data_IF_022651627680
#
_entry.id   IF_022651627680
#
_cell.length_a   1.000
_cell.length_b   1.000
_cell.length_c   1.000
_cell.angle_alpha   90.00
_cell.angle_beta   90.00
_cell.angle_gamma   90.00
#
_symmetry.space_group_name_H-M   'P 1'
#
loop_
_entity.id
_entity.type
_entity.pdbx_description
1 polymer ?
#
# COMPACT_ATOMS: atom_id res chain seq x y z
N UNK A 1 -5.14 1.09 -7.80
CA UNK A 1 -4.31 0.28 -8.23
C UNK A 1 -5.14 -0.22 -9.59
N UNK A 2 -6.62 -0.53 -9.72
CA UNK A 2 -6.60 -1.10 -11.15
C UNK A 2 -7.10 0.34 -12.14
N UNK A 3 -7.23 1.18 -11.67
CA UNK A 3 -7.26 3.04 -12.09
C UNK A 3 -6.39 3.13 -12.65
N UNK A 4 -5.06 3.73 -11.89
CA UNK A 4 -3.53 3.76 -12.35
C UNK A 4 -3.11 3.16 -13.18
N UNK A 5 -3.78 1.59 -13.31
CA UNK A 5 -2.87 0.71 -14.62
C UNK A 5 -3.78 1.20 -15.64
N UNK A 6 -5.19 1.19 -15.85
CA UNK A 6 -6.50 1.79 -16.90
C UNK A 6 -5.54 3.05 -17.37
N UNK A 7 -4.77 4.25 -16.59
CA UNK A 7 -4.56 4.97 -16.86
C UNK A 7 -2.87 4.79 -17.97
N UNK A 8 -2.36 4.11 -17.16
CA UNK A 8 -0.79 3.69 -17.89
C UNK A 8 -0.85 2.89 -19.20
N UNK A 9 -1.94 2.29 -19.21
CA UNK A 9 -2.61 1.51 -20.66
C UNK A 9 -2.84 2.18 -21.62
N UNK A 10 -3.90 3.05 -21.28
CA UNK A 10 -4.63 4.15 -21.77
C UNK A 10 -3.91 5.71 -22.38
N UNK A 11 -3.09 6.02 -21.74
CA UNK A 11 -2.70 7.45 -22.35
C UNK A 11 -3.22 8.90 -22.07
N UNK A 12 -4.81 8.29 -21.18
CA UNK A 12 -5.51 9.48 -21.19
C UNK A 12 -6.80 8.96 -20.05
N UNK A 13 -7.53 9.99 -19.44
CA UNK A 13 -8.88 9.74 -18.76
C UNK A 13 -9.88 10.40 -19.21
N UNK A 14 -10.89 10.17 -18.87
CA UNK A 14 -12.22 10.13 -19.46
C UNK A 14 -12.71 11.20 -18.60
N UNK A 15 -13.00 11.08 -16.96
CA UNK A 15 -13.50 11.74 -16.04
C UNK A 15 -11.76 12.58 -15.97
N UNK A 16 -11.68 14.06 -16.24
CA UNK A 16 -10.71 14.69 -16.13
C UNK A 16 -11.10 15.65 -14.96
N UNK A 17 -11.52 15.11 -13.76
CA UNK A 17 -11.29 16.29 -11.97
C UNK A 17 -10.48 16.66 -12.34
N UNK A 18 -10.38 18.31 -12.62
CA UNK A 18 -9.03 18.88 -12.68
C UNK A 18 -8.32 18.68 -10.89
N UNK A 19 -7.30 17.93 -10.92
CA UNK A 19 -6.58 17.93 -9.43
C UNK A 19 -6.10 16.41 -9.25
N UNK A 20 -6.52 15.05 -10.13
CA UNK A 20 -6.19 14.13 -9.67
C UNK A 20 -5.03 13.62 -10.48
N UNK A 21 -3.98 13.63 -10.03
CA UNK A 21 -2.55 13.59 -9.97
C UNK A 21 -2.42 11.61 -9.97
N UNK A 22 -1.84 11.03 -10.41
CA UNK A 22 -1.29 10.03 -10.38
C UNK A 22 -0.92 9.56 -8.90
N UNK A 23 -0.12 10.48 -8.64
CA UNK A 23 0.69 10.48 -6.65
C UNK A 23 -0.79 10.70 -5.98
N UNK A 24 -1.89 11.44 -6.21
CA UNK A 24 -3.46 11.28 -5.25
C UNK A 24 -3.51 9.70 -5.18
N UNK A 25 -3.80 9.08 -6.03
CA UNK A 25 -4.06 7.53 -5.90
C UNK A 25 -2.99 6.57 -5.31
N UNK A 26 -1.79 7.49 -5.22
CA UNK A 26 -0.98 6.55 -4.71
C UNK A 26 -0.88 6.65 -2.96
N UNK A 27 -0.83 7.98 -2.62
CA UNK A 27 -1.35 8.46 -1.33
C UNK A 27 -2.43 7.75 -0.68
N UNK A 28 -3.78 7.67 -1.76
CA UNK A 28 -4.90 7.29 -0.77
C UNK A 28 -4.70 5.48 -0.80
N UNK A 29 -3.53 4.65 -1.88
CA UNK A 29 -3.64 3.69 -1.78
C UNK A 29 -2.59 3.45 0.11
N UNK A 30 -1.61 3.76 0.15
CA UNK A 30 -0.72 4.49 1.30
C UNK A 30 -2.13 4.03 2.17
N UNK A 31 -2.98 5.17 2.27
CA UNK A 31 -3.69 5.51 3.79
C UNK A 31 -4.39 4.46 4.02
N UNK A 32 -5.20 4.21 2.60
CA UNK A 32 -6.50 2.69 2.63
C UNK A 32 -5.43 1.63 3.29
N UNK A 33 -4.25 1.10 3.21
CA UNK A 33 -3.33 0.19 4.06
C UNK A 33 -2.73 -0.02 5.24
N UNK A 34 -2.52 1.88 5.70
CA UNK A 34 -2.62 1.87 6.81
C UNK A 34 -3.84 1.50 8.15
N UNK A 35 -4.83 2.09 7.23
CA UNK A 35 -6.20 1.93 8.00
C UNK A 35 -6.69 0.25 8.55
N UNK A 36 -6.11 -0.15 7.55
CA UNK A 36 -6.29 -1.66 7.17
C UNK A 36 -5.40 -2.31 8.15
N UNK A 37 -4.56 -2.28 8.18
CA UNK A 37 -3.06 -2.50 9.72
C UNK A 37 -3.71 -2.48 11.04
N UNK A 38 -4.21 -1.06 10.80
CA UNK A 38 -4.69 -0.49 12.23
C UNK A 38 -5.87 -1.61 12.84
N UNK A 39 -6.89 -1.47 11.90
CA UNK A 39 -8.32 -2.14 12.23
C UNK A 39 -7.81 -3.77 12.53
N UNK A 40 -6.96 -4.16 11.45
CA UNK A 40 -6.54 -5.76 11.66
C UNK A 40 -6.09 -5.94 13.17
N UNK A 41 -5.54 -4.70 14.16
CA UNK A 41 -5.11 -4.81 15.16
C UNK A 41 -6.36 -4.63 16.68
N UNK A 42 -7.50 -4.30 16.17
CA UNK A 42 -8.18 -3.95 17.06
C UNK A 42 -9.31 -5.11 17.21
N UNK A 43 -9.80 -5.57 18.43
CA UNK A 43 -10.73 -6.92 18.18
C UNK A 43 -11.68 -6.27 17.34
N UNK A 44 -12.74 -7.23 16.78
CA UNK A 44 -13.89 -7.07 15.79
C UNK A 44 -15.21 -6.87 16.62
N UNK A 45 -15.54 -6.48 17.96
CA UNK A 45 -16.38 -6.22 18.99
C UNK A 45 -16.16 -5.06 19.71
N UNK A 46 -15.11 -3.73 19.08
CA UNK A 46 -14.53 -2.76 19.39
C UNK A 46 -15.90 -1.72 18.16
N UNK A 47 -16.38 -0.84 19.26
CA UNK A 47 -17.17 0.44 18.03
C UNK A 47 -15.83 0.94 16.98
N UNK A 48 -16.63 1.04 15.70
CA UNK A 48 -15.24 1.56 14.61
C UNK A 48 -15.17 3.06 14.83
N UNK A 49 -15.57 3.52 16.05
CA UNK A 49 -15.40 4.93 15.74
C UNK A 49 -14.14 5.03 17.30
N UNK A 50 -12.77 5.54 16.59
CA UNK A 50 -11.89 6.17 17.20
C UNK A 50 -11.43 7.18 17.63
N UNK A 51 -11.02 7.70 19.07
CA UNK A 51 -10.85 9.03 18.89
C UNK A 51 -9.81 9.93 17.43
N UNK A 52 -10.00 10.75 17.60
CA UNK A 52 -8.63 11.41 16.70
C UNK A 52 -7.04 11.08 17.30
N UNK A 53 -7.04 11.77 18.47
CA UNK A 53 -5.67 11.31 19.01
C UNK A 53 -5.15 9.68 19.47
N UNK A 54 -6.01 9.06 19.18
CA UNK A 54 -5.47 7.45 19.38
C UNK A 54 -5.26 6.86 17.92
N UNK A 55 -6.15 7.76 16.99
CA UNK A 55 -6.02 7.35 15.26
C UNK A 55 -4.69 7.88 15.17
N UNK A 56 -4.02 9.12 15.33
CA UNK A 56 -2.75 9.64 14.83
C UNK A 56 -1.99 8.67 15.71
N UNK A 57 -1.68 8.22 16.87
CA UNK A 57 -1.00 7.68 17.23
C UNK A 57 -0.92 6.28 16.74
N UNK A 58 -1.87 5.44 16.23
CA UNK A 58 -1.52 3.92 15.62
C UNK A 58 -1.27 4.13 14.60
N UNK A 59 -1.54 5.60 13.56
CA UNK A 59 -1.42 5.69 12.43
C UNK A 59 0.09 6.27 12.40
N UNK A 60 0.47 6.64 13.25
CA UNK A 60 2.33 7.16 13.02
C UNK A 60 3.26 5.94 13.60
N UNK A 61 2.15 4.58 14.53
CA UNK A 61 3.13 3.66 14.78
C UNK A 61 3.05 2.42 13.11
N UNK A 62 1.86 2.67 12.97
CA UNK A 62 2.19 1.91 11.74
C UNK A 62 3.23 2.46 10.10
N UNK A 63 2.93 3.95 10.32
CA UNK A 63 4.56 4.37 9.49
C UNK A 63 5.56 3.80 9.81
N UNK A 64 5.69 4.16 11.15
CA UNK A 64 6.88 4.08 11.48
C UNK A 64 7.59 2.36 11.46
N UNK A 65 6.82 1.00 11.83
CA UNK A 65 7.16 0.02 11.44
C UNK A 65 7.29 0.19 9.68
N UNK A 66 6.60 0.62 9.02
CA UNK A 66 6.95 0.41 7.72
C UNK A 66 8.11 1.06 7.46
N UNK A 67 8.65 2.13 7.59
CA UNK A 67 9.81 2.86 7.67
C UNK A 67 11.22 2.45 7.78
N UNK A 68 10.56 1.31 9.01
CA UNK A 68 11.64 0.37 9.91
C UNK A 68 12.15 -1.11 8.70
N UNK A 69 11.17 -1.39 8.40
CA UNK A 69 10.78 -2.63 7.54
C UNK A 69 11.67 -2.22 6.11
N UNK A 70 11.18 -1.36 5.55
CA UNK A 70 11.56 -0.48 4.59
C UNK A 70 13.13 -0.30 4.53
N UNK A 71 13.74 0.56 5.60
CA UNK A 71 15.45 0.86 5.77
C UNK A 71 15.92 -1.00 6.06
N UNK A 72 15.27 -1.92 6.51
CA UNK A 72 16.04 -3.06 6.19
C UNK A 72 16.11 -3.56 5.08
N UNK A 73 15.08 -3.76 4.04
CA UNK A 73 15.06 -4.04 3.08
C UNK A 73 15.59 -3.36 1.96
N UNK A 74 16.14 -1.87 2.23
CA UNK A 74 17.14 -1.16 1.14
C UNK A 74 18.03 -1.62 1.86
N UNK A 75 18.88 -1.89 3.05
CA UNK A 75 19.58 -2.37 3.43
C UNK A 75 20.29 -3.58 2.74
N UNK A 76 19.37 -5.07 2.61
CA UNK A 76 19.69 -6.07 1.93
C UNK A 76 19.44 -6.07 0.15
N UNK A 77 18.94 -5.36 -0.32
CA UNK A 77 18.80 -5.13 -1.53
C UNK A 77 19.41 -4.14 -2.30
N UNK A 78 19.59 -3.01 -1.72
CA UNK A 78 20.32 -1.95 -1.79
C UNK A 78 18.74 -1.17 -2.16
N UNK A 79 19.17 0.34 -3.46
CA UNK A 79 17.96 0.72 -4.03
C UNK A 79 17.27 0.10 -5.60
N UNK A 80 17.31 -1.26 -5.34
CA UNK A 80 17.18 -1.79 -6.78
C UNK A 80 15.58 -1.56 -7.08
N UNK A 81 14.96 -1.08 -6.39
CA UNK A 81 13.68 -0.19 -6.97
C UNK A 81 13.49 0.69 -7.56
N UNK A 82 14.93 1.69 -7.43
CA UNK A 82 14.52 2.83 -8.58
C UNK A 82 15.10 2.88 -10.20
N UNK A 83 15.83 1.31 -10.48
CA UNK A 83 16.05 0.57 -11.75
C UNK A 83 14.66 -0.20 -12.46
N UNK A 84 13.53 0.12 -11.46
CA UNK A 84 12.14 -0.50 -11.65
C UNK A 84 11.19 0.17 -12.24
N UNK A 85 10.13 0.33 -12.98
CA UNK A 85 9.19 0.94 -13.75
C UNK A 85 8.19 1.11 -12.60
N UNK A 86 7.47 2.55 -13.14
CA UNK A 86 6.03 2.72 -12.10
C UNK A 86 4.96 1.86 -12.36
N UNK A 87 5.40 1.07 -13.98
CA UNK A 87 4.18 0.44 -13.78
C UNK A 87 4.59 -1.45 -13.19
N UNK A 88 5.73 -1.71 -13.14
CA UNK A 88 6.29 -2.67 -12.58
C UNK A 88 5.58 -2.96 -11.31
N UNK A 89 5.98 -2.25 -10.49
CA UNK A 89 5.41 -1.56 -8.89
C UNK A 89 4.41 -1.47 -8.52
N UNK A 90 3.41 -1.32 -9.73
CA UNK A 90 1.67 -1.29 -9.93
C UNK A 90 1.40 -2.72 -10.15
N UNK A 91 2.16 -3.27 -10.52
CA UNK A 91 1.59 -4.97 -10.56
C UNK A 91 1.74 -5.57 -9.28
N UNK A 92 3.37 -5.23 -8.83
CA UNK A 92 3.12 -6.15 -7.62
C UNK A 92 2.77 -5.58 -6.52
N UNK A 93 1.81 -4.06 -6.54
CA UNK A 93 0.82 -3.65 -5.74
C UNK A 93 -0.61 -4.88 -6.01
N UNK A 94 -0.74 -4.82 -7.30
CA UNK A 94 -1.55 -5.84 -7.49
C UNK A 94 -2.06 -7.14 -7.34
N UNK A 95 -1.05 -7.90 -7.45
CA UNK A 95 -0.25 -9.21 -6.88
C UNK A 95 -0.53 -9.19 -5.45
N UNK A 96 0.03 -8.23 -4.70
CA UNK A 96 0.11 -8.42 -3.29
C UNK A 96 -1.67 -8.53 -2.75
N UNK A 97 -2.14 -7.28 -3.33
CA UNK A 97 -4.01 -7.03 -2.98
C UNK A 97 -4.68 -8.28 -3.21
N UNK A 98 -4.07 -9.31 -4.37
CA UNK A 98 -4.92 -10.38 -4.92
C UNK A 98 -4.37 -11.25 -4.16
N UNK A 99 -3.27 -11.15 -3.47
CA UNK A 99 -2.55 -12.10 -2.87
C UNK A 99 -3.90 -12.35 -1.46
N UNK A 100 -3.59 -11.24 -0.31
CA UNK A 100 -4.66 -10.32 0.52
C UNK A 100 -6.11 -11.30 0.77
N UNK A 101 -6.58 -10.56 -0.75
CA UNK A 101 -8.12 -11.44 -0.77
C UNK A 101 -8.28 -12.46 -0.98
N UNK A 102 -7.33 -13.59 -1.35
CA UNK A 102 -6.98 -15.29 -1.02
C UNK A 102 -7.01 -15.70 -0.38
N UNK A 103 -6.26 -14.76 0.25
CA UNK A 103 -6.01 -15.76 2.02
C UNK A 103 -7.85 -15.05 3.11
N UNK A 104 -7.85 -13.73 3.13
CA UNK A 104 -9.36 -13.85 3.62
C UNK A 104 -10.68 -14.31 3.00
N UNK A 105 -10.48 -14.73 1.78
CA UNK A 105 -11.43 -15.96 0.71
C UNK A 105 -11.31 -17.24 1.65
N UNK A 106 -10.18 -17.35 1.89
CA UNK A 106 -9.70 -18.88 2.35
C UNK A 106 -9.81 -18.74 4.31
N UNK A 107 -10.31 -18.06 4.43
CA UNK A 107 -10.67 -17.80 6.25
C UNK A 107 -9.61 -17.99 6.72
N UNK A 108 -8.25 -17.16 6.34
CA UNK A 108 -6.77 -17.10 6.63
C UNK A 108 -6.09 -18.93 6.66
N UNK A 109 -6.82 -19.21 6.20
CA UNK A 109 -6.05 -20.90 5.93
C UNK A 109 -5.32 -20.94 5.06
N UNK A 110 -3.73 -21.01 5.44
CA UNK A 110 -2.56 -20.71 4.24
C UNK A 110 -1.65 -21.51 4.75
N UNK A 111 -1.26 -22.28 3.67
CA UNK A 111 -0.10 -23.48 3.98
C UNK A 111 1.59 -23.02 4.59
N UNK A 112 1.69 -21.68 3.93
CA UNK A 112 2.65 -20.87 4.53
C UNK A 112 2.33 -19.48 3.78
N UNK A 113 2.61 -18.52 4.40
CA UNK A 113 2.04 -17.10 3.96
C UNK A 113 2.62 -16.01 5.23
N UNK A 114 3.42 -15.25 4.78
CA UNK A 114 4.06 -13.76 5.35
C UNK A 114 3.07 -13.22 6.72
N UNK A 115 1.73 -12.83 6.32
CA UNK A 115 0.47 -13.03 6.33
C UNK A 115 -0.24 -11.68 6.15
N UNK A 116 -1.44 -11.00 6.25
CA UNK A 116 -1.88 -9.98 5.41
C UNK A 116 -1.32 -8.64 6.01
N UNK A 117 -0.83 -8.39 7.00
CA UNK A 117 0.01 -7.28 7.82
C UNK A 117 1.06 -6.87 6.58
N UNK A 118 1.68 -7.96 6.67
CA UNK A 118 3.01 -8.03 5.49
C UNK A 118 2.61 -7.75 4.34
N UNK A 119 1.77 -8.21 3.33
CA UNK A 119 1.35 -7.79 2.39
C UNK A 119 0.83 -6.43 2.15
N UNK A 120 0.52 -5.41 3.11
CA UNK A 120 -0.41 -4.24 3.18
C UNK A 120 1.02 -3.56 3.39
N UNK A 121 1.86 -3.75 4.04
CA UNK A 121 3.46 -3.15 4.92
C UNK A 121 4.29 -3.13 2.94
N UNK A 122 4.23 -4.00 1.95
CA UNK A 122 4.88 -3.77 1.02
C UNK A 122 4.37 -3.40 -0.23
N UNK A 123 2.79 -3.74 0.16
CA UNK A 123 2.21 -2.38 -0.83
C UNK A 123 2.18 -0.98 -0.67
N UNK A 124 2.97 -0.52 0.91
CA UNK A 124 2.74 1.06 1.02
C UNK A 124 3.92 1.22 0.50
N UNK A 125 5.22 0.29 0.48
CA UNK A 125 6.62 0.43 0.53
C UNK A 125 6.58 0.66 -1.01
N UNK A 126 6.22 -0.45 -1.99
CA UNK A 126 5.83 -0.12 -3.34
C UNK A 126 5.22 1.46 -4.10
N UNK A 127 3.79 1.81 -3.41
CA UNK A 127 3.04 2.70 -3.21
C UNK A 127 4.44 4.24 -2.98
N UNK A 128 5.43 4.13 -2.21
CA UNK A 128 6.43 5.23 -1.63
C UNK A 128 6.90 5.45 -2.81
N UNK A 129 7.21 3.93 -3.36
CA UNK A 129 8.68 4.03 -4.56
C UNK A 129 8.26 5.13 -5.76
N UNK A 130 6.58 4.64 -6.20
CA UNK A 130 6.29 5.32 -7.24
C UNK A 130 6.04 6.49 -7.04
N UNK A 131 5.39 7.20 -6.03
CA UNK A 131 5.37 8.60 -5.29
C UNK A 131 7.07 9.16 -5.69
N UNK A 132 7.75 8.97 -5.16
CA UNK A 132 9.40 8.84 -5.34
C UNK A 132 9.80 9.21 -6.35
N UNK A 133 9.50 8.01 -7.53
CA UNK A 133 9.65 8.11 -9.22
C UNK A 133 9.09 9.23 -9.80
N UNK A 134 7.74 9.34 -9.35
CA UNK A 134 6.99 10.56 -10.20
C UNK A 134 7.54 12.20 -9.71
N UNK A 135 8.30 12.22 -8.78
CA UNK A 135 8.49 13.11 -7.94
C UNK A 135 9.88 13.54 -9.11
N UNK A 136 10.66 12.50 -9.38
CA UNK A 136 12.02 12.54 -9.66
C UNK A 136 11.81 13.02 -11.09
N UNK A 137 10.44 12.93 -12.00
CA UNK A 137 10.45 12.72 -13.12
C UNK A 137 10.15 14.48 -14.22
#
# INVERSE_FOLDING_TARGET
AKRIRSIQEKGFQKVDTLGDDVASEFKGIINYCVIAIIQSRIPADVPLEMPVHEAVVAYRQVISEVADLLANKNHDYGEAWRDMRVSSMTDLILMKLLRIKQIEDNQGKTQVSEGIVAGYQDIINYSVFCLIKTLEA
#
